data_IF_374181743764
#
_entry.id   IF_374181743764
#
_cell.length_a   1.000
_cell.length_b   1.000
_cell.length_c   1.000
_cell.angle_alpha   90.00
_cell.angle_beta   90.00
_cell.angle_gamma   90.00
#
_symmetry.space_group_name_H-M   'P 1'
#
loop_
_entity.id
_entity.type
_entity.pdbx_description
1 polymer ?
#
# COMPACT_ATOMS: atom_id res chain seq x y z
N UNK A 1 -11.92 1.98 -21.35
CA UNK A 1 -11.17 3.37 -20.93
C UNK A 1 -11.41 3.78 -19.73
N UNK A 2 -9.75 3.74 -19.62
CA UNK A 2 -9.06 4.07 -18.02
C UNK A 2 -9.42 5.62 -17.72
N UNK A 3 -10.35 6.55 -18.21
CA UNK A 3 -10.14 8.10 -17.61
C UNK A 3 -8.73 8.64 -18.47
N UNK A 4 -8.77 9.77 -18.53
CA UNK A 4 -7.57 10.96 -18.81
C UNK A 4 -6.86 10.39 -18.31
N UNK A 5 -5.60 10.44 -18.68
CA UNK A 5 -4.15 10.14 -18.22
C UNK A 5 -3.74 8.17 -18.56
N UNK A 6 -4.10 7.28 -18.99
CA UNK A 6 -4.15 6.35 -19.61
C UNK A 6 -3.17 5.81 -20.27
N UNK A 7 -3.19 6.62 -21.48
CA UNK A 7 -1.99 7.04 -22.62
C UNK A 7 -0.52 6.99 -21.84
N UNK A 8 -0.01 7.64 -20.44
CA UNK A 8 0.78 7.67 -19.89
C UNK A 8 0.71 7.03 -18.58
N UNK A 9 0.15 5.62 -18.71
CA UNK A 9 0.58 5.11 -17.27
C UNK A 9 0.75 3.65 -17.72
N UNK A 10 2.42 4.13 -18.31
CA UNK A 10 3.28 2.95 -18.82
C UNK A 10 4.80 2.68 -17.62
N UNK A 11 5.37 1.73 -17.87
CA UNK A 11 5.87 1.53 -16.84
C UNK A 11 7.61 0.22 -17.56
N UNK A 12 8.94 0.83 -16.99
CA UNK A 12 9.76 0.40 -18.13
C UNK A 12 9.65 -1.13 -16.94
N UNK A 13 10.28 -2.15 -17.38
CA UNK A 13 10.69 -3.50 -17.34
C UNK A 13 12.33 -3.97 -17.47
N UNK A 14 12.88 -3.93 -16.66
CA UNK A 14 14.27 -3.97 -17.16
C UNK A 14 14.56 -5.24 -16.41
N UNK A 15 14.96 -7.08 -17.73
CA UNK A 15 15.55 -7.77 -17.23
C UNK A 15 17.16 -7.75 -17.13
N UNK A 16 17.68 -8.06 -15.65
CA UNK A 16 19.12 -7.96 -15.34
C UNK A 16 19.85 -9.35 -15.58
N UNK A 17 21.09 -9.58 -15.12
CA UNK A 17 21.31 -11.15 -14.30
C UNK A 17 21.71 -10.58 -12.71
N UNK A 18 21.83 -11.29 -11.98
CA UNK A 18 22.27 -11.47 -10.28
C UNK A 18 23.05 -10.18 -10.16
N UNK A 19 24.23 -9.90 -10.60
CA UNK A 19 24.96 -8.79 -10.65
C UNK A 19 24.29 -7.70 -10.49
N UNK A 20 23.41 -7.03 -11.83
CA UNK A 20 22.86 -5.80 -12.30
C UNK A 20 22.28 -5.86 -11.11
N UNK A 21 21.04 -6.69 -10.89
CA UNK A 21 19.64 -6.67 -9.57
C UNK A 21 20.37 -6.46 -8.68
N UNK A 22 21.46 -7.05 -8.44
CA UNK A 22 22.15 -6.44 -6.57
C UNK A 22 22.54 -5.19 -6.74
N UNK A 23 23.06 -4.82 -7.51
CA UNK A 23 23.54 -3.35 -7.68
C UNK A 23 22.11 -1.90 -7.99
N UNK A 24 20.61 -2.52 -8.56
CA UNK A 24 19.41 -1.72 -8.81
C UNK A 24 19.16 -1.58 -7.35
N UNK A 25 18.92 -3.05 -6.39
CA UNK A 25 18.60 -3.10 -4.99
C UNK A 25 19.26 -2.18 -3.91
N UNK A 26 20.74 -2.33 -4.02
CA UNK A 26 21.83 -0.91 -3.49
C UNK A 26 21.53 0.48 -3.77
N UNK A 27 21.26 0.47 -4.87
CA UNK A 27 21.00 1.88 -5.60
C UNK A 27 19.37 2.53 -4.98
N UNK A 28 18.67 1.15 -4.87
CA UNK A 28 16.99 1.50 -4.27
C UNK A 28 17.28 1.98 -2.48
N UNK A 29 17.93 0.74 -2.27
CA UNK A 29 18.05 0.83 -0.61
C UNK A 29 18.75 2.07 -0.19
N UNK A 30 19.16 2.97 -1.18
CA UNK A 30 20.64 4.14 -0.42
C UNK A 30 19.58 4.87 0.29
N UNK A 31 19.89 5.37 1.29
CA UNK A 31 19.62 6.29 2.53
C UNK A 31 19.34 7.23 2.28
N UNK A 32 19.54 7.91 0.88
CA UNK A 32 19.05 9.00 0.26
C UNK A 32 17.37 8.63 -0.10
N UNK A 33 16.96 8.15 -0.50
CA UNK A 33 15.88 7.59 -0.73
C UNK A 33 15.10 7.12 0.66
N UNK A 34 13.43 8.00 0.18
CA UNK A 34 12.67 7.86 1.34
C UNK A 34 12.31 6.92 1.55
N UNK A 35 11.59 6.72 2.78
CA UNK A 35 10.83 5.34 3.27
C UNK A 35 9.27 5.63 2.79
N UNK A 36 8.78 4.67 1.88
CA UNK A 36 7.62 4.36 1.44
C UNK A 36 6.47 3.94 3.24
N UNK A 37 6.20 4.88 3.73
CA UNK A 37 5.09 4.46 4.89
C UNK A 37 3.56 5.33 4.33
N UNK A 38 3.20 5.57 5.53
CA UNK A 38 1.55 5.38 5.15
C UNK A 38 1.39 7.42 4.55
N UNK A 39 2.25 8.10 5.44
CA UNK A 39 2.12 9.36 4.75
C UNK A 39 2.57 9.75 3.06
N UNK A 40 3.86 9.04 2.59
CA UNK A 40 4.49 8.72 1.51
C UNK A 40 3.42 8.68 0.48
N UNK A 41 2.57 7.25 0.93
CA UNK A 41 1.59 6.64 0.49
C UNK A 41 0.46 7.73 -0.21
N UNK A 42 -0.39 8.34 0.93
CA UNK A 42 -1.55 9.39 0.71
C UNK A 42 -0.65 10.61 0.00
N UNK A 43 0.45 11.07 -0.28
CA UNK A 43 0.84 11.48 -1.15
C UNK A 43 1.44 11.10 -2.46
N UNK A 44 1.36 10.02 -2.85
CA UNK A 44 1.44 9.10 -4.10
C UNK A 44 0.54 8.94 -4.56
N UNK A 45 -0.71 8.15 -3.84
CA UNK A 45 -1.96 8.33 -4.41
C UNK A 45 -2.82 9.49 -4.75
N UNK A 46 -2.41 10.34 -4.61
CA UNK A 46 -3.05 11.58 -5.37
C UNK A 46 -3.20 11.41 -6.69
N UNK A 47 -4.53 11.81 -7.23
CA UNK A 47 -4.33 11.80 -9.08
C UNK A 47 -3.38 12.62 -9.38
N UNK A 48 -2.35 12.15 -10.37
CA UNK A 48 -1.01 11.95 -11.15
C UNK A 48 -1.05 11.67 -12.61
N UNK A 49 -0.68 12.64 -13.07
CA UNK A 49 -0.52 12.08 -15.10
C UNK A 49 0.85 11.79 -15.51
N UNK A 50 1.60 10.64 -15.59
CA UNK A 50 2.84 10.56 -15.94
C UNK A 50 4.20 10.74 -15.09
N UNK A 51 3.65 9.99 -13.47
CA UNK A 51 4.26 10.57 -12.50
C UNK A 51 6.07 9.80 -12.98
N UNK A 52 7.02 10.22 -12.53
CA UNK A 52 8.30 9.91 -12.90
C UNK A 52 8.79 8.82 -11.93
N UNK A 53 9.44 8.25 -12.30
CA UNK A 53 10.18 6.87 -11.74
C UNK A 53 10.54 7.64 -10.38
N UNK A 54 10.37 7.03 -9.29
CA UNK A 54 10.99 7.43 -7.78
C UNK A 54 11.41 6.28 -6.99
N UNK A 55 12.22 5.96 -6.42
CA UNK A 55 12.59 4.77 -5.49
C UNK A 55 12.48 5.49 -4.15
N UNK A 56 12.00 4.01 -3.25
CA UNK A 56 11.46 4.42 -2.06
C UNK A 56 12.99 3.21 -1.15
N UNK A 57 13.19 3.55 -0.56
CA UNK A 57 14.70 2.76 0.29
C UNK A 57 14.13 2.20 1.05
N UNK A 58 13.17 2.00 1.89
CA UNK A 58 12.66 0.65 2.40
C UNK A 58 11.24 0.93 2.33
N UNK A 59 10.01 -0.27 3.25
CA UNK A 59 8.88 0.27 2.98
C UNK A 59 8.23 0.27 4.81
N UNK A 60 7.28 0.31 4.92
CA UNK A 60 6.54 0.68 6.16
C UNK A 60 5.72 -0.99 6.71
N UNK A 61 6.40 -1.78 8.12
CA UNK A 61 5.68 -2.74 8.46
C UNK A 61 4.06 -2.87 7.94
N UNK A 62 3.41 -3.48 7.28
CA UNK A 62 2.05 -3.81 7.14
C UNK A 62 1.52 -2.89 6.08
N UNK A 63 1.90 -2.06 5.64
CA UNK A 63 1.80 -1.29 4.20
C UNK A 63 0.94 -1.59 3.89
N UNK A 64 1.15 -2.71 3.02
CA UNK A 64 0.38 -3.91 2.01
C UNK A 64 -1.14 -3.81 3.00
N UNK A 65 -1.02 -4.42 3.94
CA UNK A 65 -2.49 -5.00 4.87
C UNK A 65 -3.01 -3.34 5.27
N UNK A 66 -2.71 -2.13 5.37
CA UNK A 66 -3.41 -0.91 6.20
C UNK A 66 -3.78 -0.62 3.82
N UNK A 67 -2.86 -0.50 2.78
CA UNK A 67 -3.53 -0.31 1.94
C UNK A 67 -5.02 -0.57 1.37
N UNK A 68 -4.68 -2.20 1.17
CA UNK A 68 -5.95 -3.16 1.02
C UNK A 68 -6.91 -3.51 1.88
N UNK A 69 -6.90 -3.05 3.39
CA UNK A 69 -7.88 -2.76 4.02
C UNK A 69 -8.34 -1.35 4.62
N UNK A 70 -7.68 -0.57 3.27
CA UNK A 70 -8.45 1.11 3.51
C UNK A 70 -8.21 1.87 4.69
N UNK A 71 -7.24 1.35 5.57
CA UNK A 71 -6.66 1.92 6.62
C UNK A 71 -5.31 2.61 7.02
N UNK A 72 -4.98 3.38 5.85
CA UNK A 72 -4.08 4.00 5.57
C UNK A 72 -3.50 5.23 6.27
N UNK A 73 -4.92 5.73 6.12
CA UNK A 73 -5.30 7.21 6.80
C UNK A 73 -5.32 6.51 8.22
N UNK A 74 -4.45 8.11 8.87
CA UNK A 74 -4.45 8.03 10.57
C UNK A 74 -6.09 8.13 11.07
N UNK A 75 -6.09 7.16 12.30
CA UNK A 75 -7.70 6.81 12.98
C UNK A 75 -8.39 6.07 12.61
N UNK A 76 -8.14 5.27 11.36
CA UNK A 76 -9.14 5.19 10.55
C UNK A 76 -8.94 2.87 10.71
N UNK A 77 -10.09 2.28 11.35
CA UNK A 77 -10.27 1.08 11.49
C UNK A 77 -10.13 0.38 10.25
N UNK A 78 -9.03 -1.02 10.24
CA UNK A 78 -9.08 -1.84 9.12
C UNK A 78 -10.32 -2.50 8.91
N UNK A 79 -10.56 -2.68 7.61
CA UNK A 79 -12.23 -3.22 7.28
C UNK A 79 -12.15 -4.93 7.75
N UNK A 80 -11.10 -5.37 7.22
CA UNK A 80 -11.03 -6.80 8.27
C UNK A 80 -10.83 -6.18 9.64
N UNK A 81 -10.51 -5.94 10.28
CA UNK A 81 -11.06 -5.45 12.45
C UNK A 81 -12.28 -5.37 12.04
N UNK A 82 -12.89 -3.97 11.62
CA UNK A 82 -14.70 -3.78 11.16
C UNK A 82 -15.59 -5.52 11.63
N UNK A 83 -14.94 -5.89 10.06
CA UNK A 83 -15.69 -7.29 10.01
C UNK A 83 -15.52 -8.22 11.05
N UNK A 84 -14.11 -8.24 11.84
CA UNK A 84 -14.12 -9.25 13.31
C UNK A 84 -14.85 -8.95 13.86
N UNK A 85 -14.70 -7.84 14.54
CA UNK A 85 -15.76 -7.17 15.39
C UNK A 85 -16.91 -7.33 15.25
N UNK A 86 -17.83 -7.06 14.15
CA UNK A 86 -19.09 -7.46 13.59
C UNK A 86 -19.48 -8.78 14.12
N UNK A 87 -18.79 -9.68 13.50
CA UNK A 87 -19.15 -10.93 13.70
C UNK A 87 -18.82 -11.61 15.05
N UNK A 88 -18.17 -10.64 15.87
CA UNK A 88 -18.32 -11.24 17.36
C UNK A 88 -19.41 -10.60 18.31
N UNK A 89 -19.92 -9.39 17.60
CA UNK A 89 -21.33 -8.48 18.28
C UNK A 89 -22.21 -9.45 17.73
N UNK A 90 -22.35 -9.93 16.73
CA UNK A 90 -23.53 -11.06 15.71
C UNK A 90 -23.50 -11.98 17.02
N UNK A 91 -22.43 -12.88 17.26
CA UNK A 91 -22.11 -14.04 17.63
C UNK A 91 -23.05 -13.81 19.40
N UNK A 92 -22.64 -12.78 19.90
CA UNK A 92 -23.19 -12.08 21.50
C UNK A 92 -24.49 -12.17 21.62
N UNK A 93 -24.70 -11.59 20.54
CA UNK A 93 -26.63 -11.29 20.26
C UNK A 93 -26.97 -12.70 20.19
N UNK A 94 -27.02 -13.60 19.50
CA UNK A 94 -27.47 -14.97 19.14
C UNK A 94 -27.10 -15.31 20.82
N UNK A 95 -26.22 -15.31 21.09
CA UNK A 95 -26.05 -16.31 22.30
C UNK A 95 -27.34 -15.64 23.91
N UNK A 96 -27.25 -14.32 23.55
CA UNK A 96 -27.96 -13.28 24.17
C UNK A 96 -29.95 -13.58 24.64
N UNK A 97 -30.01 -14.19 23.34
CA UNK A 97 -31.40 -14.63 22.60
C UNK A 97 -31.77 -15.76 23.27
N UNK A 98 -30.89 -16.91 23.02
CA UNK A 98 -30.98 -18.42 23.74
C UNK A 98 -31.04 -18.27 24.89
N UNK A 99 -30.46 -17.46 26.04
CA UNK A 99 -30.60 -17.14 27.29
C UNK A 99 -31.83 -16.95 27.94
#
# INVERSE_FOLDING_TARGET
>A
YSGHGFSKMHFKFHGLDTKGFNQWVEKVRSPKNQKLGSEAFLELEKKTIGHRVTYYGGVEDNLYHKILNLCVTPNTICMDEMMHQDKHRAKQAVKHKES
#
